data_IF_054395481241
#
_entry.id   IF_054395481241
#
_cell.length_a   1.000
_cell.length_b   1.000
_cell.length_c   1.000
_cell.angle_alpha   90.00
_cell.angle_beta   90.00
_cell.angle_gamma   90.00
#
_symmetry.space_group_name_H-M   'P 1'
#
loop_
_entity.id
_entity.type
_entity.pdbx_description
1 polymer ?
#
# COMPACT_ATOMS: atom_id res chain seq x y z
N UNK A 1 -12.66 -35.52 -13.00
CA UNK A 1 -13.06 -34.44 -13.57
C UNK A 1 -12.46 -33.92 -14.48
N UNK A 2 -12.57 -33.51 -16.02
CA UNK A 2 -11.75 -33.39 -16.85
C UNK A 2 -11.08 -31.87 -16.70
N UNK A 3 -9.30 -32.25 -16.74
CA UNK A 3 -8.75 -31.18 -16.61
C UNK A 3 -9.03 -30.48 -17.99
N UNK A 4 -10.03 -29.53 -18.16
CA UNK A 4 -10.10 -28.82 -19.46
C UNK A 4 -9.21 -27.35 -19.02
N UNK A 5 -7.95 -27.28 -19.73
CA UNK A 5 -7.17 -25.69 -20.50
C UNK A 5 -8.33 -25.08 -21.10
N UNK A 6 -8.54 -23.55 -20.13
CA UNK A 6 -9.70 -22.83 -20.54
C UNK A 6 -8.85 -21.41 -20.54
N UNK A 7 -9.15 -20.52 -21.48
CA UNK A 7 -8.67 -18.92 -21.67
C UNK A 7 -10.02 -17.97 -21.19
N UNK A 8 -9.33 -17.08 -20.85
CA UNK A 8 -10.03 -15.63 -19.99
C UNK A 8 -9.50 -14.32 -20.50
N UNK A 9 -10.54 -13.54 -21.11
CA UNK A 9 -10.17 -11.78 -20.61
C UNK A 9 -11.19 -11.96 -19.41
N UNK A 10 -10.08 -11.28 -18.66
CA UNK A 10 -11.08 -10.38 -17.28
C UNK A 10 -10.98 -8.98 -17.09
N UNK A 11 -11.95 -8.72 -16.75
CA UNK A 11 -11.60 -6.94 -16.76
C UNK A 11 -11.98 -6.69 -15.07
N UNK A 12 -11.26 -6.04 -14.37
CA UNK A 12 -11.19 -5.28 -13.03
C UNK A 12 -11.78 -3.72 -13.29
N UNK A 13 -12.92 -3.64 -12.55
CA UNK A 13 -13.03 -2.28 -12.26
C UNK A 13 -12.75 -1.87 -10.67
N UNK A 14 -12.79 -0.46 -10.51
CA UNK A 14 -12.99 -0.15 -8.96
C UNK A 14 -11.65 0.96 -8.98
N UNK A 15 -11.08 0.91 -7.48
CA UNK A 15 -9.75 1.56 -6.90
C UNK A 15 -8.87 0.61 -7.22
N UNK A 16 -8.54 -0.50 -8.32
CA UNK A 16 -7.54 -1.76 -8.65
C UNK A 16 -6.31 -1.01 -9.66
N UNK A 17 -6.08 0.01 -9.67
CA UNK A 17 -4.55 1.04 -9.65
C UNK A 17 -3.78 1.17 -8.49
N UNK A 18 -2.75 1.44 -8.84
CA UNK A 18 -1.58 1.90 -7.96
C UNK A 18 -1.82 1.65 -6.80
N UNK A 19 -2.03 0.24 -6.10
CA UNK A 19 -2.38 -0.36 -5.16
C UNK A 19 -1.55 -1.69 -4.97
N UNK A 20 -0.60 -1.44 -6.21
CA UNK A 20 0.42 -2.84 -5.90
C UNK A 20 -0.61 -4.06 -6.11
N UNK A 21 -1.87 -3.71 -6.77
CA UNK A 21 -2.18 -5.15 -7.04
C UNK A 21 -1.89 -5.88 -8.16
N UNK A 22 -1.65 -5.27 -9.04
CA UNK A 22 -0.20 -6.15 -10.30
C UNK A 22 0.22 -7.22 -9.89
N UNK A 23 1.40 -6.94 -8.27
CA UNK A 23 1.99 -7.69 -8.01
C UNK A 23 1.51 -9.34 -7.39
N UNK A 24 0.04 -9.23 -7.08
CA UNK A 24 -0.54 -9.77 -6.45
C UNK A 24 -1.30 -10.70 -7.62
N UNK A 25 -2.09 -10.28 -8.20
CA UNK A 25 -2.03 -10.81 -9.64
C UNK A 25 -0.94 -11.59 -10.61
N UNK A 26 0.05 -11.20 -10.37
CA UNK A 26 1.02 -11.73 -11.35
C UNK A 26 1.90 -13.34 -10.46
N UNK A 27 1.75 -12.87 -8.80
CA UNK A 27 2.11 -13.77 -7.99
C UNK A 27 0.97 -15.27 -7.66
N UNK A 28 -0.12 -15.03 -7.77
CA UNK A 28 -1.39 -15.27 -7.65
C UNK A 28 -1.24 -16.88 -8.86
N UNK A 29 -1.39 -16.22 -9.98
CA UNK A 29 -1.26 -16.62 -11.81
C UNK A 29 0.11 -17.56 -11.51
N UNK A 30 1.21 -17.13 -11.07
CA UNK A 30 2.19 -17.92 -11.20
C UNK A 30 2.30 -19.05 -9.78
N UNK A 31 1.75 -18.70 -9.27
CA UNK A 31 1.50 -19.77 -8.28
C UNK A 31 0.52 -21.15 -8.44
N UNK A 32 -0.45 -21.03 -9.40
CA UNK A 32 -1.37 -22.09 -9.83
C UNK A 32 -1.19 -22.07 -11.43
N UNK A 33 -0.15 -21.71 -12.26
CA UNK A 33 0.64 -22.60 -13.37
C UNK A 33 -0.47 -21.58 -14.41
N UNK A 34 -0.84 -20.80 -14.22
CA UNK A 34 -1.46 -19.76 -15.05
C UNK A 34 -0.52 -18.86 -16.00
N UNK A 35 -0.96 -19.28 -16.90
CA UNK A 35 0.13 -18.83 -18.63
C UNK A 35 -0.92 -17.33 -18.55
N UNK A 36 -0.45 -15.83 -19.17
CA UNK A 36 -1.17 -15.12 -19.37
C UNK A 36 -0.10 -13.71 -19.28
N UNK A 37 -0.70 -12.32 -18.97
CA UNK A 37 -0.25 -11.06 -18.84
C UNK A 37 -1.52 -10.37 -17.85
N UNK A 38 -1.24 -9.09 -17.25
CA UNK A 38 -1.57 -8.45 -16.94
C UNK A 38 -1.52 -6.85 -16.99
N UNK A 39 -2.08 -6.12 -17.43
CA UNK A 39 -1.79 -4.59 -17.94
C UNK A 39 -3.08 -3.51 -17.27
N UNK A 40 -2.59 -2.21 -16.77
CA UNK A 40 -3.16 -1.35 -16.50
C UNK A 40 -3.98 -0.52 -18.00
N UNK A 41 -5.30 0.07 -17.76
CA UNK A 41 -5.68 0.67 -19.10
C UNK A 41 -6.09 1.98 -18.79
N UNK A 42 -5.91 2.78 -19.70
CA UNK A 42 -6.09 4.41 -19.12
C UNK A 42 -7.11 4.46 -18.85
N UNK A 43 -8.53 4.37 -18.75
CA UNK A 43 -9.80 3.97 -18.61
C UNK A 43 -9.91 4.03 -17.07
N UNK A 44 -8.62 3.32 -16.05
CA UNK A 44 -8.83 3.28 -14.71
C UNK A 44 -8.82 1.54 -14.31
N UNK A 45 -9.24 0.57 -15.15
CA UNK A 45 -9.44 -0.48 -15.23
C UNK A 45 -7.72 -1.48 -15.32
N UNK A 46 -8.17 -2.96 -15.06
CA UNK A 46 -7.34 -4.13 -14.65
C UNK A 46 -7.63 -4.84 -15.89
N UNK A 47 -6.95 -4.92 -16.71
CA UNK A 47 -7.00 -6.65 -17.97
C UNK A 47 -6.17 -6.87 -17.32
N UNK A 48 -6.77 -9.04 -18.11
CA UNK A 48 -5.72 -9.43 -18.00
C UNK A 48 -6.59 -10.54 -18.79
N UNK A 49 -5.30 -11.46 -20.02
CA UNK A 49 -5.14 -12.24 -20.35
C UNK A 49 -4.86 -13.40 -19.84
N UNK A 50 -5.58 -14.50 -19.79
CA UNK A 50 -4.66 -15.77 -18.90
C UNK A 50 -5.30 -17.32 -19.68
N UNK A 51 -4.38 -18.32 -19.57
CA UNK A 51 -4.66 -19.32 -20.34
C UNK A 51 -4.66 -20.44 -19.07
N UNK A 52 -5.10 -21.41 -18.56
CA UNK A 52 -4.72 -22.49 -17.28
C UNK A 52 -5.95 -23.27 -17.20
N UNK A 53 -5.58 -24.46 -16.15
CA UNK A 53 -6.84 -25.38 -15.92
C UNK A 53 -7.94 -24.23 -15.58
N UNK A 54 -9.17 -24.90 -15.55
CA UNK A 54 -9.98 -24.35 -15.18
C UNK A 54 -10.35 -24.13 -13.45
N UNK A 55 -10.17 -25.20 -13.27
CA UNK A 55 -9.62 -25.34 -11.35
C UNK A 55 -8.57 -23.76 -10.91
N UNK A 56 -7.70 -24.20 -11.69
CA UNK A 56 -7.04 -23.09 -11.21
C UNK A 56 -7.10 -21.54 -11.13
N UNK A 57 -7.68 -21.21 -12.80
CA UNK A 57 -8.70 -19.68 -13.12
C UNK A 57 -9.55 -19.77 -11.86
N UNK A 58 -10.33 -20.63 -12.04
CA UNK A 58 -11.42 -20.70 -10.69
C UNK A 58 -11.06 -19.87 -9.47
N UNK A 59 -9.69 -21.09 -9.12
CA UNK A 59 -8.95 -20.53 -7.76
C UNK A 59 -8.79 -19.27 -7.67
N UNK A 60 -8.35 -18.38 -8.84
CA UNK A 60 -7.30 -17.26 -8.94
C UNK A 60 -8.44 -16.28 -9.23
N UNK A 61 -9.80 -16.56 -9.85
CA UNK A 61 -10.31 -15.21 -9.44
C UNK A 61 -10.76 -15.13 -8.09
N UNK A 62 -11.23 -16.17 -7.58
CA UNK A 62 -12.05 -15.99 -6.11
C UNK A 62 -10.53 -15.55 -5.44
N UNK A 63 -9.41 -15.62 -5.39
CA UNK A 63 -8.18 -15.05 -4.42
C UNK A 63 -8.23 -13.50 -5.05
N UNK A 64 -8.74 -13.47 -6.30
CA UNK A 64 -9.02 -11.57 -6.62
C UNK A 64 -9.72 -10.81 -5.73
N UNK A 65 -10.88 -11.74 -5.45
CA UNK A 65 -12.09 -11.22 -4.99
C UNK A 65 -12.08 -11.36 -3.55
N UNK A 66 -11.22 -11.70 -2.87
CA UNK A 66 -11.11 -12.17 -1.22
C UNK A 66 -9.69 -10.79 -0.92
N UNK A 67 -9.20 -10.21 -2.38
CA UNK A 67 -8.20 -9.66 -1.40
C UNK A 67 -8.26 -8.25 -1.73
N UNK A 68 -9.24 -7.81 -2.76
CA UNK A 68 -9.93 -6.28 -2.90
C UNK A 68 -11.27 -5.96 -3.09
N UNK A 69 -11.31 -6.36 -1.86
CA UNK A 69 -12.95 -6.35 -1.79
C UNK A 69 -13.54 -5.22 -1.47
N UNK A 70 -12.83 -4.11 -0.39
CA UNK A 70 -13.32 -2.94 -0.85
C UNK A 70 -12.97 -1.79 -2.01
N UNK A 71 -12.21 -2.40 -3.03
CA UNK A 71 -11.57 -1.55 -3.69
C UNK A 71 -12.10 -1.99 -5.67
N UNK A 72 -12.78 -3.18 -5.19
CA UNK A 72 -12.93 -3.61 -6.80
C UNK A 72 -14.56 -3.52 -6.88
N UNK A 73 -14.70 -2.63 -7.96
CA UNK A 73 -16.44 -2.62 -7.98
C UNK A 73 -17.20 -3.61 -9.26
N UNK A 74 -16.33 -4.15 -9.74
CA UNK A 74 -16.42 -5.27 -10.85
C UNK A 74 -15.10 -6.29 -11.19
N UNK A 75 -15.93 -7.45 -11.60
CA UNK A 75 -14.96 -8.32 -12.24
C UNK A 75 -15.60 -9.04 -13.26
N UNK A 76 -15.35 -8.96 -14.95
CA UNK A 76 -16.09 -9.42 -15.70
C UNK A 76 -14.88 -10.60 -16.51
N UNK A 77 -15.80 -11.79 -16.69
CA UNK A 77 -14.92 -12.32 -17.40
C UNK A 77 -15.38 -13.67 -18.75
N UNK A 78 -14.60 -13.50 -19.47
CA UNK A 78 -15.31 -14.04 -21.04
C UNK A 78 -13.96 -14.63 -21.64
N UNK A 79 -14.94 -15.84 -21.80
CA UNK A 79 -14.23 -17.06 -22.51
C UNK A 79 -13.65 -16.79 -23.84
N UNK A 80 -12.51 -17.32 -24.14
CA UNK A 80 -12.13 -16.98 -25.29
C UNK A 80 -11.56 -18.68 -25.80
N UNK A 81 -12.51 -18.73 -27.20
CA UNK A 81 -12.48 -20.30 -27.77
C UNK A 81 -10.93 -19.84 -28.57
N UNK A 82 -10.20 -18.86 -29.28
CA UNK A 82 -9.44 -18.81 -30.13
C UNK A 82 -8.15 -19.25 -29.28
N UNK A 83 -7.09 -19.29 -29.78
CA UNK A 83 -5.74 -19.31 -29.46
C UNK A 83 -5.11 -18.02 -29.18
N UNK A 84 -4.71 -18.10 -28.12
CA UNK A 84 -3.98 -16.63 -27.92
C UNK A 84 -2.28 -16.99 -27.29
N UNK A 85 -1.74 -15.95 -28.09
CA UNK A 85 0.35 -16.27 -28.12
C UNK A 85 0.41 -15.86 -26.05
N UNK A 86 0.44 -16.56 -25.95
CA UNK A 86 0.67 -16.06 -24.32
C UNK A 86 2.34 -16.51 -23.68
N UNK A 87 2.87 -15.65 -22.87
CA UNK A 87 4.26 -15.92 -22.10
C UNK A 87 3.97 -17.09 -21.35
N UNK A 88 5.48 -17.92 -21.25
CA UNK A 88 5.21 -19.26 -20.79
C UNK A 88 5.33 -18.88 -19.08
N UNK A 89 5.56 -17.78 -18.78
CA UNK A 89 5.57 -17.27 -17.60
C UNK A 89 4.82 -15.83 -17.45
N UNK A 90 3.44 -15.69 -16.70
CA UNK A 90 3.04 -14.89 -16.36
C UNK A 90 3.72 -13.51 -15.74
N UNK A 91 3.08 -12.45 -16.77
CA UNK A 91 4.05 -11.24 -16.68
C UNK A 91 2.96 -10.09 -17.32
N UNK A 92 3.58 -9.05 -16.36
CA UNK A 92 3.40 -7.81 -16.52
C UNK A 92 3.27 -6.92 -18.13
N UNK A 93 2.23 -6.37 -18.33
CA UNK A 93 2.69 -5.40 -19.81
C UNK A 93 1.88 -4.04 -19.37
N UNK A 94 3.43 -3.05 -19.34
CA UNK A 94 3.10 -2.00 -19.36
C UNK A 94 2.64 -1.16 -20.81
N UNK A 95 1.15 -0.32 -20.76
CA UNK A 95 0.60 0.20 -21.66
C UNK A 95 1.46 1.57 -22.00
N UNK A 96 1.54 2.34 -20.91
CA UNK A 96 2.08 3.90 -21.28
C UNK A 96 3.53 3.49 -19.26
N UNK A 97 4.15 3.34 -20.39
CA UNK A 97 5.59 3.03 -19.15
C UNK A 97 5.55 4.74 -18.23
N UNK A 98 5.65 5.44 -19.17
CA UNK A 98 5.96 7.04 -18.50
C UNK A 98 4.43 7.54 -17.50
N UNK A 99 3.31 6.97 -17.78
CA UNK A 99 2.37 7.19 -16.86
C UNK A 99 2.89 6.82 -16.10
N UNK A 100 2.17 5.39 -15.97
CA UNK A 100 2.38 4.11 -14.70
C UNK A 100 3.23 5.23 -13.32
N UNK A 101 4.86 5.60 -14.12
CA UNK A 101 5.61 5.63 -13.50
C UNK A 101 5.52 7.50 -12.90
N UNK A 102 4.93 8.22 -13.71
CA UNK A 102 4.77 9.48 -13.18
C UNK A 102 3.76 9.47 -12.11
N UNK A 103 2.60 8.62 -12.35
CA UNK A 103 1.87 8.75 -11.12
C UNK A 103 1.99 7.55 -10.40
N UNK A 104 2.94 6.89 -9.85
CA UNK A 104 3.42 6.64 -8.52
C UNK A 104 4.04 7.29 -8.31
N UNK A 105 4.80 8.25 -8.73
CA UNK A 105 5.27 9.14 -8.42
C UNK A 105 5.33 10.53 -7.32
N UNK A 106 4.04 10.64 -8.19
CA UNK A 106 3.28 12.10 -7.26
C UNK A 106 2.84 11.83 -6.52
N UNK A 107 1.97 10.36 -6.35
CA UNK A 107 1.79 9.89 -5.00
C UNK A 107 2.91 9.99 -4.08
N UNK A 108 3.73 9.59 -4.28
CA UNK A 108 5.12 9.12 -3.30
C UNK A 108 5.32 10.85 -2.62
N UNK A 109 4.71 11.52 -3.75
CA UNK A 109 5.45 13.38 -3.21
C UNK A 109 3.84 13.58 -2.53
N UNK A 110 2.91 13.55 -2.51
CA UNK A 110 2.33 13.54 -1.80
C UNK A 110 2.26 13.31 -0.44
N UNK A 111 2.57 11.80 -0.41
CA UNK A 111 3.34 10.97 0.98
C UNK A 111 4.33 11.86 1.92
N UNK A 112 5.38 12.53 0.90
CA UNK A 112 6.22 12.93 1.46
C UNK A 112 5.95 14.52 1.88
N UNK A 113 5.04 14.93 1.67
CA UNK A 113 4.55 16.80 1.85
C UNK A 113 4.35 16.23 3.50
N UNK A 114 3.07 14.85 3.42
CA UNK A 114 2.54 14.93 4.47
C UNK A 114 3.43 14.21 5.77
N UNK A 115 4.43 14.08 5.55
CA UNK A 115 5.53 13.45 6.80
C UNK A 115 6.44 14.93 6.85
N UNK A 116 6.39 15.74 6.19
CA UNK A 116 7.41 17.23 5.93
C UNK A 116 6.66 17.98 7.13
N UNK A 117 5.07 17.77 6.74
CA UNK A 117 3.58 18.11 7.87
C UNK A 117 4.16 18.13 9.17
N UNK A 118 3.92 16.54 9.41
CA UNK A 118 4.12 16.07 10.10
C UNK A 118 4.46 16.07 11.14
N UNK A 119 6.48 16.20 11.00
CA UNK A 119 7.43 16.31 11.51
C UNK A 119 7.38 18.08 11.72
N UNK A 120 7.34 18.84 11.19
CA UNK A 120 7.01 19.70 11.68
C UNK A 120 6.40 20.26 12.52
N UNK A 121 5.08 19.91 13.10
CA UNK A 121 4.19 19.65 14.03
C UNK A 121 4.90 19.17 14.85
N UNK A 122 5.56 18.10 15.08
CA UNK A 122 6.35 17.24 15.89
C UNK A 122 7.31 18.52 16.21
N UNK A 123 8.18 19.06 15.84
CA UNK A 123 9.02 19.77 15.94
C UNK A 123 8.89 20.89 16.96
N UNK A 124 7.68 21.67 16.45
CA UNK A 124 6.90 22.61 17.31
C UNK A 124 6.18 22.24 18.97
N UNK A 125 5.81 20.69 18.80
CA UNK A 125 5.55 20.41 19.69
C UNK A 125 6.89 19.63 21.13
N UNK A 126 7.34 19.50 20.40
CA UNK A 126 8.82 19.14 21.08
C UNK A 126 9.73 20.72 21.85
N UNK A 127 9.49 21.49 20.79
CA UNK A 127 10.19 23.28 21.39
C UNK A 127 9.13 23.52 22.58
N UNK A 128 7.89 23.09 22.30
CA UNK A 128 6.80 23.44 23.36
C UNK A 128 7.11 22.71 24.87
N UNK A 129 7.45 21.00 24.32
CA UNK A 129 7.81 20.53 26.01
C UNK A 129 8.89 21.33 26.21
N UNK A 130 10.32 21.33 25.75
CA UNK A 130 11.38 21.25 26.11
C UNK A 130 11.31 23.21 26.90
N UNK A 131 10.36 23.80 26.39
CA UNK A 131 10.20 25.62 27.53
C UNK A 131 9.28 25.05 28.56
N UNK A 132 8.69 23.84 28.71
CA UNK A 132 7.91 23.96 29.34
C UNK A 132 8.61 23.17 30.92
N UNK A 133 9.70 22.33 30.44
CA UNK A 133 11.03 21.22 30.96
C UNK A 133 11.61 22.26 31.73
N UNK A 134 12.56 23.41 31.00
CA UNK A 134 13.30 24.20 31.54
C UNK A 134 12.32 25.13 32.74
N UNK A 135 11.00 25.61 32.51
CA UNK A 135 10.37 26.44 33.14
C UNK A 135 10.25 25.30 35.07
N UNK A 136 9.52 24.36 34.43
CA UNK A 136 9.74 23.21 35.82
C UNK A 136 11.20 22.72 36.21
N UNK A 137 12.34 22.57 35.62
CA UNK A 137 13.67 23.03 36.67
C UNK A 137 13.74 23.79 37.29
N UNK A 138 13.56 25.11 37.06
CA UNK A 138 13.83 26.35 37.23
C UNK A 138 13.48 26.65 38.64
N UNK A 139 11.88 26.13 38.61
CA UNK A 139 10.92 25.92 39.62
C UNK A 139 11.71 25.46 40.78
N UNK A 140 11.97 24.01 40.44
CA UNK A 140 12.34 23.02 41.30
C UNK A 140 13.71 23.19 42.09
N UNK A 141 14.42 23.82 41.28
CA UNK A 141 16.08 24.27 41.84
C UNK A 141 15.52 25.52 42.80
N UNK A 142 14.24 26.47 42.87
CA UNK A 142 13.93 27.42 43.52
C UNK A 142 13.21 26.57 44.90
N UNK A 143 12.56 25.79 44.80
CA UNK A 143 12.18 25.00 45.63
C UNK A 143 13.07 24.11 46.96
N UNK A 144 14.51 23.93 45.94
CA UNK A 144 15.63 23.19 46.46
C UNK A 144 16.39 24.09 47.44
N UNK A 145 16.53 25.50 46.65
CA UNK A 145 17.30 26.59 47.61
C UNK A 145 16.59 26.77 48.79
N UNK A 146 15.36 26.85 48.76
CA UNK A 146 14.25 27.19 49.83
C UNK A 146 13.95 25.89 50.77
N UNK A 147 14.48 24.67 50.54
CA UNK A 147 14.40 23.75 51.61
C UNK A 147 15.73 23.39 52.25
N UNK A 148 17.01 23.93 51.55
CA UNK A 148 18.18 23.98 52.15
C UNK A 148 18.08 25.17 53.38
N UNK A 149 17.78 26.15 52.91
CA UNK A 149 17.32 27.30 54.01
C UNK A 149 16.82 27.02 54.96
N UNK A 150 15.72 26.26 55.17
CA UNK A 150 15.24 26.02 56.37
C UNK A 150 15.75 24.72 57.03
N UNK A 151 16.12 24.18 56.22
CA UNK A 151 17.34 22.90 57.40
C UNK A 151 18.20 23.57 57.63
N UNK A 152 19.33 24.62 57.62
CA UNK A 152 20.07 25.37 57.90
C UNK A 152 19.41 26.16 59.19
N UNK A 153 18.21 26.86 58.87
CA UNK A 153 18.14 27.48 60.28
C UNK A 153 17.03 26.16 61.30
N UNK A 154 17.14 24.97 61.15
CA UNK A 154 16.46 24.07 62.06
C UNK A 154 17.83 23.26 62.41
N UNK A 155 19.36 23.50 62.16
CA UNK A 155 20.60 23.02 62.34
C UNK A 155 21.25 23.83 63.73
N UNK A 156 20.52 25.66 63.56
CA UNK A 156 21.26 26.67 64.62
C UNK A 156 20.54 26.19 65.67
N UNK A 157 19.04 25.43 65.74
CA UNK A 157 18.75 25.53 67.19
C UNK A 157 18.72 24.55 67.76
#
# INVERSE_FOLDING_TARGET
>A
MQTQIKRYNILLRGKVQHIGYRGIIVGTARKLDIKGYVFYDVDGSVKIACEGLQKSIDTFINTLNEFARSDIDSIEKKEVHEELYLPSVFSRVATDDYYEFSKKFDIGIDFLDGIKIDTGEMKESLTNINITLEAFVIKQDGHNQHLEKILEKLAEK
#
